data_IF_782157619335
#
_entry.id   IF_782157619335
#
_cell.length_a   1.000
_cell.length_b   1.000
_cell.length_c   1.000
_cell.angle_alpha   90.00
_cell.angle_beta   90.00
_cell.angle_gamma   90.00
#
_symmetry.space_group_name_H-M   'P 1'
#
loop_
_entity.id
_entity.type
_entity.pdbx_description
1 polymer ?
#
# COMPACT_ATOMS: atom_id res chain seq x y z
N UNK A 1 21.60 -17.66 -25.79
CA UNK A 1 20.86 -16.73 -25.46
C UNK A 1 21.66 -15.07 -26.61
N UNK A 2 21.06 -15.25 -27.32
CA UNK A 2 21.54 -14.24 -28.31
C UNK A 2 21.17 -12.93 -28.28
N UNK A 3 22.37 -12.41 -28.45
CA UNK A 3 22.43 -10.68 -28.99
C UNK A 3 21.09 -9.93 -28.89
N UNK A 4 20.63 -9.39 -27.89
CA UNK A 4 20.13 -8.28 -27.85
C UNK A 4 20.93 -6.76 -27.67
N UNK A 5 20.88 -6.60 -28.95
CA UNK A 5 21.73 -5.34 -29.69
C UNK A 5 21.89 -4.65 -28.90
N UNK A 6 23.21 -3.45 -29.36
CA UNK A 6 22.97 -2.48 -28.68
C UNK A 6 21.77 -1.46 -29.50
N UNK A 7 20.86 -1.43 -28.68
CA UNK A 7 19.43 -0.57 -29.07
C UNK A 7 20.62 1.25 -28.82
N UNK A 8 20.29 2.09 -29.79
CA UNK A 8 20.82 2.97 -29.53
C UNK A 8 19.41 3.97 -28.85
N UNK A 9 19.64 5.34 -28.51
CA UNK A 9 18.85 6.36 -28.25
C UNK A 9 18.71 6.93 -28.96
N UNK A 10 17.12 7.08 -30.10
CA UNK A 10 16.87 7.66 -31.69
C UNK A 10 16.19 8.87 -31.20
N UNK A 11 15.49 9.95 -31.59
CA UNK A 11 14.57 10.61 -31.76
C UNK A 11 13.14 9.97 -31.28
N UNK A 12 12.86 8.95 -32.91
CA UNK A 12 11.99 7.99 -32.71
C UNK A 12 11.38 7.24 -31.45
N UNK A 13 12.83 6.50 -31.27
CA UNK A 13 12.41 5.67 -29.76
C UNK A 13 12.41 6.77 -28.51
N UNK A 14 12.73 7.71 -28.57
CA UNK A 14 12.83 8.67 -27.40
C UNK A 14 11.05 9.33 -27.49
N UNK A 15 10.67 9.70 -28.64
CA UNK A 15 8.89 9.84 -29.04
C UNK A 15 8.07 9.02 -28.34
N UNK A 16 8.49 7.97 -28.79
CA UNK A 16 7.65 6.75 -28.15
C UNK A 16 7.60 6.24 -26.96
N UNK A 17 8.53 6.40 -26.25
CA UNK A 17 8.97 6.13 -24.87
C UNK A 17 7.99 7.15 -24.16
N UNK A 18 8.49 8.51 -24.74
CA UNK A 18 7.20 9.36 -23.90
C UNK A 18 5.99 9.11 -24.12
N UNK A 19 5.83 9.16 -25.22
CA UNK A 19 4.40 8.79 -25.59
C UNK A 19 3.57 7.46 -24.35
N UNK A 20 4.16 6.50 -24.50
CA UNK A 20 3.96 5.35 -23.73
C UNK A 20 3.77 5.98 -22.20
N UNK A 21 5.21 6.81 -21.71
CA UNK A 21 4.58 7.63 -20.37
C UNK A 21 3.64 8.80 -20.00
N UNK A 22 3.38 9.36 -20.89
CA UNK A 22 2.08 10.37 -21.43
C UNK A 22 0.72 9.51 -21.11
N UNK A 23 0.61 8.36 -21.84
CA UNK A 23 -0.63 7.80 -21.42
C UNK A 23 -0.74 7.20 -19.92
N UNK A 24 0.27 7.02 -19.47
CA UNK A 24 0.39 7.04 -17.45
C UNK A 24 0.47 5.29 -17.60
N UNK A 25 1.09 4.53 -18.49
CA UNK A 25 1.50 3.01 -18.60
C UNK A 25 2.85 2.95 -18.01
N UNK A 26 3.18 1.78 -17.36
CA UNK A 26 4.61 1.57 -16.51
C UNK A 26 5.66 1.64 -17.33
N UNK A 27 6.78 2.43 -16.97
CA UNK A 27 7.82 1.99 -17.70
C UNK A 27 8.29 0.17 -17.83
N UNK A 28 7.77 -0.37 -16.75
CA UNK A 28 8.46 -1.72 -16.60
C UNK A 28 7.68 -2.55 -17.99
N UNK A 29 6.88 -2.34 -18.36
CA UNK A 29 5.90 -3.02 -18.98
C UNK A 29 6.30 -2.54 -20.57
N UNK A 30 6.71 -1.44 -20.68
CA UNK A 30 7.29 -1.03 -21.67
C UNK A 30 8.50 -2.13 -22.13
N UNK A 31 9.64 -1.58 -21.31
CA UNK A 31 10.76 -2.75 -21.30
C UNK A 31 10.44 -3.86 -21.68
N UNK A 32 9.35 -4.76 -20.83
CA UNK A 32 9.11 -6.23 -21.42
C UNK A 32 8.63 -6.90 -22.26
N UNK A 33 8.11 -5.83 -23.31
CA UNK A 33 7.97 -5.80 -24.75
C UNK A 33 8.72 -6.14 -25.87
N UNK A 34 8.47 -7.32 -26.64
CA UNK A 34 9.66 -8.06 -27.47
C UNK A 34 10.67 -6.22 -28.15
N UNK A 35 12.18 -6.44 -28.64
CA UNK A 35 12.42 -5.60 -29.23
C UNK A 35 12.56 -4.11 -28.53
N UNK A 36 12.09 -3.79 -26.94
CA UNK A 36 12.11 -3.00 -26.42
C UNK A 36 13.35 -2.33 -25.39
N UNK A 37 13.48 -1.86 -25.48
CA UNK A 37 15.25 -1.30 -24.40
C UNK A 37 15.01 -1.65 -23.05
N UNK A 38 16.12 -2.25 -21.97
CA UNK A 38 15.59 -2.34 -20.98
C UNK A 38 15.84 -1.57 -20.21
N UNK A 39 15.47 -1.77 -18.87
CA UNK A 39 15.10 -1.40 -17.88
C UNK A 39 16.69 -0.34 -17.00
N UNK A 40 17.75 -1.11 -17.32
CA UNK A 40 18.75 -0.74 -16.99
C UNK A 40 19.49 0.64 -18.26
N UNK A 41 19.32 0.18 -19.64
CA UNK A 41 19.58 1.36 -20.66
C UNK A 41 18.90 2.13 -21.04
N UNK A 42 17.49 2.75 -20.68
CA UNK A 42 16.49 3.56 -19.88
C UNK A 42 17.06 4.29 -19.37
N UNK A 43 17.61 3.87 -18.13
CA UNK A 43 17.99 4.66 -17.22
C UNK A 43 19.20 5.54 -17.35
N UNK A 44 20.16 4.27 -18.18
CA UNK A 44 21.38 4.63 -18.57
C UNK A 44 21.25 6.54 -19.14
N UNK A 45 20.35 6.10 -20.55
CA UNK A 45 19.90 7.24 -21.37
C UNK A 45 19.78 8.60 -20.33
N UNK A 46 19.17 8.14 -19.50
CA UNK A 46 18.70 9.02 -18.54
C UNK A 46 19.68 10.01 -18.09
N UNK A 47 20.90 9.16 -17.71
CA UNK A 47 21.97 9.76 -16.78
C UNK A 47 22.71 10.61 -18.01
N UNK A 48 23.16 9.58 -19.35
CA UNK A 48 23.94 10.46 -20.14
C UNK A 48 23.31 11.26 -21.40
N UNK A 49 22.51 11.68 -21.07
CA UNK A 49 21.68 12.54 -21.91
C UNK A 49 20.31 13.65 -21.55
N UNK A 50 20.81 15.08 -20.72
CA UNK A 50 19.78 15.69 -19.79
C UNK A 50 18.05 15.61 -20.76
N UNK A 51 18.64 16.37 -21.99
CA UNK A 51 17.46 16.73 -23.22
C UNK A 51 16.31 15.51 -23.16
N UNK A 52 17.13 14.03 -23.49
CA UNK A 52 16.10 13.27 -22.90
C UNK A 52 15.20 12.83 -21.62
N UNK A 53 16.16 13.34 -20.42
CA UNK A 53 15.71 13.18 -18.88
C UNK A 53 14.45 14.33 -19.03
N UNK A 54 14.70 15.40 -19.29
CA UNK A 54 13.72 15.96 -19.25
C UNK A 54 12.87 15.94 -20.24
N UNK A 55 12.55 15.79 -20.73
CA UNK A 55 11.22 15.20 -21.60
C UNK A 55 10.73 13.60 -21.38
N UNK A 56 11.89 13.24 -20.61
CA UNK A 56 11.29 11.74 -19.42
C UNK A 56 10.24 12.29 -18.60
N UNK A 57 10.62 13.18 -17.73
CA UNK A 57 9.84 13.49 -16.27
C UNK A 57 8.91 14.53 -16.25
N UNK A 58 9.00 15.48 -17.87
CA UNK A 58 7.67 15.74 -18.33
C UNK A 58 6.90 14.95 -18.65
N UNK A 59 6.72 13.91 -19.65
CA UNK A 59 6.26 13.18 -19.72
C UNK A 59 5.47 11.40 -18.53
N UNK A 60 6.14 11.73 -17.68
CA UNK A 60 6.07 10.85 -16.17
C UNK A 60 5.09 11.95 -15.61
N UNK A 61 5.24 13.15 -15.26
CA UNK A 61 3.80 14.43 -15.17
C UNK A 61 2.67 14.36 -15.58
N UNK A 62 2.89 14.05 -16.97
CA UNK A 62 1.67 14.36 -17.46
C UNK A 62 0.82 12.87 -17.16
N UNK A 63 1.76 11.90 -17.79
CA UNK A 63 1.09 10.87 -17.50
C UNK A 63 0.39 10.19 -15.89
N UNK A 64 1.33 10.71 -15.21
CA UNK A 64 0.19 11.06 -13.57
C UNK A 64 -1.25 11.47 -13.82
N UNK A 65 -1.19 12.85 -14.53
CA UNK A 65 -2.88 13.28 -14.62
C UNK A 65 -3.84 11.95 -15.31
N UNK A 66 -2.97 11.82 -16.47
CA UNK A 66 -3.60 10.54 -17.53
C UNK A 66 -4.40 9.60 -16.69
N UNK A 67 -3.43 9.43 -15.65
CA UNK A 67 -3.42 7.81 -14.50
C UNK A 67 -4.71 8.22 -13.51
N UNK A 68 -5.03 9.39 -13.40
CA UNK A 68 -5.96 10.14 -12.45
C UNK A 68 -7.47 10.23 -13.25
N UNK A 69 -7.01 10.51 -14.27
CA UNK A 69 -8.57 10.54 -15.20
C UNK A 69 -8.73 9.48 -15.77
N UNK A 70 -8.00 8.63 -15.79
CA UNK A 70 -8.65 6.97 -16.46
C UNK A 70 -9.08 6.31 -14.97
N UNK A 71 -8.72 6.81 -14.25
CA UNK A 71 -8.84 6.05 -13.04
C UNK A 71 -10.77 6.63 -12.41
N UNK A 72 -10.68 7.68 -12.62
CA UNK A 72 -12.33 8.08 -12.89
C UNK A 72 -13.03 7.36 -13.39
N UNK A 73 -12.57 7.57 -14.93
CA UNK A 73 -13.59 6.47 -15.86
C UNK A 73 -13.50 4.93 -15.32
N UNK A 74 -12.46 4.11 -14.99
CA UNK A 74 -12.72 2.94 -14.06
C UNK A 74 -13.53 2.52 -13.20
N UNK A 75 -13.62 3.63 -12.34
CA UNK A 75 -14.60 3.73 -11.33
C UNK A 75 -16.05 4.02 -11.50
N UNK A 76 -16.21 4.36 -12.55
CA UNK A 76 -17.74 4.43 -13.18
C UNK A 76 -18.42 3.21 -14.33
N UNK A 77 -17.69 2.12 -14.52
CA UNK A 77 -17.56 1.23 -15.05
C UNK A 77 -17.19 1.55 -16.94
N UNK A 78 -16.59 2.68 -17.12
CA UNK A 78 -15.86 3.04 -18.43
C UNK A 78 -15.02 1.86 -18.59
N UNK A 79 -14.20 2.60 -20.10
CA UNK A 79 -13.10 2.06 -20.40
C UNK A 79 -11.97 1.35 -19.18
N UNK A 80 -11.68 0.13 -19.41
CA UNK A 80 -11.04 -0.67 -18.53
C UNK A 80 -11.37 -1.20 -16.92
N UNK A 81 -12.75 -0.82 -16.81
CA UNK A 81 -13.62 -1.18 -15.99
C UNK A 81 -13.63 -3.08 -16.16
N UNK A 82 -13.56 -3.34 -15.04
CA UNK A 82 -13.88 -5.11 -15.10
C UNK A 82 -15.97 -5.08 -15.09
N UNK A 83 -16.76 -4.42 -14.68
CA UNK A 83 -17.88 -4.01 -14.01
C UNK A 83 -17.63 -4.73 -13.09
N UNK A 84 -17.01 -5.26 -12.12
CA UNK A 84 -16.83 -5.51 -10.81
C UNK A 84 -16.04 -4.41 -10.01
N UNK A 85 -17.21 -3.62 -9.09
CA UNK A 85 -17.30 -2.51 -8.28
C UNK A 85 -15.91 -3.05 -7.03
N UNK A 86 -15.78 -3.96 -7.07
CA UNK A 86 -14.46 -4.78 -5.66
C UNK A 86 -13.21 -4.52 -6.07
N UNK A 87 -13.63 -4.89 -7.49
CA UNK A 87 -11.82 -5.08 -8.88
C UNK A 87 -11.45 -3.50 -9.18
N UNK A 88 -12.28 -2.79 -9.01
CA UNK A 88 -12.53 -1.07 -9.85
C UNK A 88 -12.07 -0.33 -8.63
N UNK A 89 -12.65 -0.85 -7.45
CA UNK A 89 -12.23 0.12 -6.37
C UNK A 89 -10.43 -0.56 -6.28
N UNK A 90 -10.31 -1.75 -5.83
CA UNK A 90 -9.10 -1.99 -5.50
C UNK A 90 -7.62 -0.98 -6.66
N UNK A 91 -8.40 -1.10 -7.32
CA UNK A 91 -7.28 -0.47 -8.85
C UNK A 91 -7.16 1.15 -8.21
N UNK A 92 -8.31 1.63 -7.84
CA UNK A 92 -8.57 2.81 -7.68
C UNK A 92 -8.00 3.23 -6.25
N UNK A 93 -7.77 2.49 -5.05
CA UNK A 93 -7.01 2.84 -4.19
C UNK A 93 -5.72 2.53 -4.58
N UNK A 94 -4.70 1.45 -4.93
CA UNK A 94 -4.03 1.19 -5.39
C UNK A 94 -2.85 2.29 -6.13
N UNK A 95 -3.71 3.01 -7.36
CA UNK A 95 -3.09 4.10 -7.78
C UNK A 95 -3.20 5.04 -7.40
N UNK A 96 -4.28 5.59 -6.57
CA UNK A 96 -4.17 6.95 -5.85
C UNK A 96 -2.81 6.48 -4.78
N UNK A 97 -2.79 5.63 -4.02
CA UNK A 97 -1.62 5.50 -3.58
C UNK A 97 -0.22 5.84 -3.88
N UNK A 98 -0.41 5.22 -4.98
CA UNK A 98 1.33 5.15 -5.88
C UNK A 98 1.40 6.88 -6.38
N UNK A 99 0.32 7.49 -6.55
CA UNK A 99 0.32 8.70 -7.40
C UNK A 99 0.54 9.95 -6.17
N UNK A 100 0.22 9.58 -4.77
CA UNK A 100 0.29 9.97 -3.60
C UNK A 100 2.01 10.09 -3.69
N UNK A 101 2.60 9.06 -3.77
CA UNK A 101 3.96 8.89 -3.30
C UNK A 101 5.32 9.34 -4.92
N UNK A 102 4.41 8.97 -5.94
CA UNK A 102 4.80 9.49 -7.06
C UNK A 102 5.03 10.63 -7.21
N UNK A 103 4.02 11.97 -6.94
CA UNK A 103 3.59 13.14 -7.03
C UNK A 103 2.80 13.78 -5.62
N UNK A 104 3.92 13.99 -4.58
CA UNK A 104 3.00 14.24 -3.27
C UNK A 104 2.51 16.01 -3.70
N UNK A 105 2.85 16.65 -4.29
CA UNK A 105 3.08 17.60 -4.52
C UNK A 105 1.45 18.12 -4.71
N UNK A 106 0.85 17.23 -5.72
CA UNK A 106 -0.51 17.14 -6.35
C UNK A 106 -1.32 16.34 -5.86
N UNK A 107 -0.72 15.31 -5.58
CA UNK A 107 -1.64 14.08 -5.13
C UNK A 107 -1.72 13.36 -3.75
N UNK A 108 -0.89 14.33 -3.12
CA UNK A 108 -0.30 14.12 -1.21
C UNK A 108 -1.70 14.44 -0.91
N UNK A 109 -1.98 14.26 0.39
CA UNK A 109 -2.54 14.34 1.48
C UNK A 109 -2.17 15.89 2.16
N UNK A 110 -2.83 16.76 2.28
CA UNK A 110 -2.80 18.02 2.59
C UNK A 110 -3.28 17.78 4.09
N UNK A 111 -2.37 18.41 4.67
CA UNK A 111 -2.51 18.39 6.20
C UNK A 111 -2.40 20.09 6.68
N UNK A 112 -3.80 20.59 7.07
CA UNK A 112 -3.53 22.14 7.27
C UNK A 112 -3.22 21.96 8.77
N UNK A 113 -2.60 22.26 9.33
CA UNK A 113 -2.30 22.85 11.19
C UNK A 113 -2.48 23.95 11.24
N UNK A 114 -3.83 24.65 11.69
CA UNK A 114 -4.27 25.59 12.21
C UNK A 114 -3.05 25.68 13.83
N UNK A 115 -1.99 27.05 13.32
CA UNK A 115 -1.32 27.13 14.67
C UNK A 115 -1.42 28.33 15.42
N UNK A 116 -1.86 28.55 16.35
CA UNK A 116 -1.96 30.09 17.04
C UNK A 116 -0.16 29.55 17.92
N UNK A 117 0.79 30.64 17.59
CA UNK A 117 1.77 30.81 17.77
C UNK A 117 1.93 31.45 19.28
N UNK A 118 1.65 31.43 20.13
CA UNK A 118 1.42 31.45 21.91
C UNK A 118 2.88 31.74 22.29
N UNK A 119 3.05 32.55 23.29
CA UNK A 119 4.64 32.25 24.05
C UNK A 119 4.99 30.57 24.36
N UNK A 120 4.91 29.71 23.82
CA UNK A 120 5.12 28.49 24.81
C UNK A 120 6.36 28.01 25.13
N UNK A 121 7.01 27.44 26.02
CA UNK A 121 7.77 26.72 26.54
C UNK A 121 8.41 25.40 26.53
N UNK A 122 9.76 25.31 26.05
CA UNK A 122 10.02 24.17 25.41
C UNK A 122 9.81 22.49 25.42
N UNK A 123 8.86 22.45 26.88
CA UNK A 123 8.45 21.40 27.07
C UNK A 123 7.15 20.75 26.16
N UNK A 124 6.37 21.85 26.59
CA UNK A 124 5.02 21.85 25.88
C UNK A 124 5.20 22.39 24.20
N UNK A 125 6.27 22.83 23.61
CA UNK A 125 6.55 22.36 22.31
C UNK A 125 7.16 21.21 21.74
N UNK A 126 7.63 20.44 22.77
CA UNK A 126 8.15 18.90 23.39
C UNK A 126 6.85 18.09 22.88
N UNK A 127 5.93 18.27 23.30
CA UNK A 127 4.53 17.22 23.61
C UNK A 127 3.73 17.76 22.03
N UNK A 128 3.83 18.93 21.61
CA UNK A 128 2.91 19.45 20.55
C UNK A 128 3.51 19.00 19.19
N UNK A 129 4.82 18.50 19.25
CA UNK A 129 5.53 18.33 18.04
C UNK A 129 5.22 16.53 17.77
N UNK A 130 5.55 15.82 18.78
CA UNK A 130 4.82 14.55 18.77
C UNK A 130 3.19 14.33 18.75
N UNK A 131 2.64 15.35 18.70
CA UNK A 131 1.00 15.25 18.79
C UNK A 131 1.06 15.19 16.80
N UNK A 132 1.58 16.38 16.55
CA UNK A 132 1.70 16.26 15.30
C UNK A 132 2.30 15.90 14.24
N UNK A 133 3.71 14.16 15.05
CA UNK A 133 4.07 13.87 13.75
C UNK A 133 2.80 12.48 14.19
N UNK A 134 1.89 12.54 14.94
CA UNK A 134 1.51 11.32 15.64
C UNK A 134 -0.19 11.90 14.14
N UNK A 135 -0.69 13.09 14.19
CA UNK A 135 -1.25 13.16 13.10
C UNK A 135 -1.11 13.26 12.08
N UNK A 136 0.16 13.44 11.65
CA UNK A 136 0.61 12.83 10.27
C UNK A 136 0.53 11.77 10.23
N UNK A 137 1.12 11.22 10.94
CA UNK A 137 0.86 9.40 11.20
C UNK A 137 -0.21 8.98 10.73
N UNK A 138 -1.15 9.25 11.32
CA UNK A 138 -2.83 9.11 11.66
C UNK A 138 -3.52 9.52 10.08
N UNK A 139 -2.90 10.44 9.24
CA UNK A 139 -3.28 11.07 7.67
C UNK A 139 -2.43 10.06 6.93
N UNK A 140 -1.29 9.51 6.82
CA UNK A 140 -0.61 8.65 6.27
C UNK A 140 -1.62 7.21 6.23
N UNK A 141 -2.13 7.01 7.57
CA UNK A 141 -2.82 5.66 7.39
C UNK A 141 -4.28 5.52 7.38
N UNK A 142 -4.74 6.78 7.36
CA UNK A 142 -6.33 7.00 7.40
C UNK A 142 -6.73 7.07 6.50
N UNK A 143 -7.09 6.61 5.39
CA UNK A 143 -8.47 6.22 4.69
C UNK A 143 -9.11 5.03 5.26
N UNK A 144 -10.03 5.03 6.49
CA UNK A 144 -10.49 3.87 7.34
C UNK A 144 -11.85 3.71 6.48
N UNK A 145 -11.52 2.06 6.59
CA UNK A 145 -13.24 1.82 5.20
C UNK A 145 -14.07 2.10 6.72
N UNK A 146 -15.13 3.05 6.04
CA UNK A 146 -15.96 3.66 6.87
C UNK A 146 -17.34 2.64 6.56
N UNK A 147 -16.58 1.43 7.08
CA UNK A 147 -17.55 -0.10 7.56
C UNK A 147 -16.94 -0.50 8.91
N UNK A 148 -16.83 -0.05 9.99
CA UNK A 148 -15.90 -0.73 10.78
C UNK A 148 -17.38 -0.59 12.44
N UNK A 149 -18.68 -0.45 11.68
CA UNK A 149 -19.62 -0.83 12.82
C UNK A 149 -21.00 -1.41 12.34
N UNK A 150 -20.17 -2.96 11.50
CA UNK A 150 -21.47 -3.75 12.12
C UNK A 150 -20.77 -4.70 12.82
N UNK A 151 -21.93 -5.18 13.81
CA UNK A 151 -21.62 -6.06 15.42
C UNK A 151 -20.86 -7.12 14.44
N UNK A 152 -19.87 -8.02 15.27
CA UNK A 152 -19.96 -9.24 15.13
C UNK A 152 -21.54 -10.35 15.53
N UNK A 153 -22.26 -10.38 14.29
CA UNK A 153 -22.94 -11.36 14.20
C UNK A 153 -21.75 -12.75 13.75
N UNK A 154 -21.85 -13.83 14.45
CA UNK A 154 -20.85 -15.25 14.20
C UNK A 154 -21.44 -15.08 12.62
N UNK A 155 -20.01 -15.33 12.19
CA UNK A 155 -20.63 -15.85 10.99
C UNK A 155 -21.12 -17.53 10.94
N UNK A 156 -21.91 -17.54 9.98
CA UNK A 156 -22.54 -18.51 9.41
C UNK A 156 -21.41 -19.81 9.12
N UNK A 157 -21.45 -21.02 9.48
CA UNK A 157 -19.99 -22.48 9.27
C UNK A 157 -20.01 -22.30 8.04
N UNK A 158 -18.50 -22.24 7.00
CA UNK A 158 -18.21 -21.85 6.23
C UNK A 158 -19.10 -23.54 5.56
N UNK A 159 -19.76 -23.04 4.72
CA UNK A 159 -20.43 -24.00 4.07
C UNK A 159 -19.15 -25.05 3.70
N UNK A 160 -19.19 -26.23 4.10
CA UNK A 160 -18.39 -27.48 3.89
C UNK A 160 -19.06 -28.38 2.77
N UNK A 161 -19.09 -27.58 1.51
CA UNK A 161 -19.19 -28.03 0.57
C UNK A 161 -19.38 -29.90 0.55
N UNK A 162 -20.23 -30.58 0.82
CA UNK A 162 -20.58 -31.90 0.74
C UNK A 162 -21.16 -31.61 -0.81
N UNK A 163 -20.42 -31.87 -1.60
CA UNK A 163 -20.87 -32.00 -2.91
C UNK A 163 -22.00 -33.00 -2.94
N UNK A 164 -22.92 -32.36 -3.94
CA UNK A 164 -24.62 -33.29 -4.44
C UNK A 164 -23.59 -34.57 -4.73
N UNK A 165 -24.27 -35.69 -4.41
CA UNK A 165 -24.09 -37.34 -5.18
C UNK A 165 -24.54 -37.37 -6.57
N UNK A 166 -24.72 -36.21 -7.06
CA UNK A 166 -24.97 -36.23 -8.75
C UNK A 166 -24.40 -34.86 -8.97
N UNK A 167 -23.09 -35.37 -9.64
CA UNK A 167 -22.44 -34.30 -10.30
C UNK A 167 -22.06 -34.67 -11.69
N UNK A 168 -22.88 -34.85 -13.00
CA UNK A 168 -22.57 -35.61 -13.76
C UNK A 168 -21.42 -34.45 -15.20
N UNK A 169 -21.08 -33.76 -14.09
CA UNK A 169 -20.14 -32.26 -15.35
C UNK A 169 -18.85 -32.93 -14.75
N UNK A 170 -18.37 -33.66 -14.28
CA UNK A 170 -16.63 -33.95 -13.46
C UNK A 170 -16.66 -35.48 -14.01
N UNK A 171 -15.53 -35.49 -15.21
CA UNK A 171 -15.10 -36.41 -15.65
C UNK A 171 -14.65 -37.42 -14.64
N UNK A 172 -14.40 -38.93 -14.73
CA UNK A 172 -13.55 -39.76 -14.30
C UNK A 172 -12.32 -39.25 -13.45
N UNK A 173 -11.59 -38.91 -14.59
CA UNK A 173 -10.54 -38.54 -13.96
C UNK A 173 -10.12 -36.92 -12.93
N UNK A 174 -11.12 -36.41 -12.86
CA UNK A 174 -11.00 -34.86 -12.29
C UNK A 174 -12.13 -35.86 -10.52
N UNK A 175 -12.97 -37.10 -10.59
CA UNK A 175 -13.37 -37.26 -9.19
C UNK A 175 -11.77 -38.12 -8.69
N UNK A 176 -11.07 -38.58 -9.55
CA UNK A 176 -9.97 -39.68 -9.28
C UNK A 176 -8.72 -38.49 -8.87
N UNK A 177 -8.57 -37.77 -9.08
CA UNK A 177 -7.55 -36.32 -8.75
C UNK A 177 -8.37 -35.88 -7.57
N UNK A 178 -9.66 -35.53 -7.15
CA UNK A 178 -9.96 -34.77 -6.27
C UNK A 178 -10.15 -35.95 -5.12
N UNK A 179 -10.11 -36.85 -5.01
CA UNK A 179 -10.27 -38.16 -4.52
C UNK A 179 -8.68 -38.23 -3.85
N UNK A 180 -8.03 -38.60 -4.17
CA UNK A 180 -6.46 -38.41 -4.11
C UNK A 180 -5.91 -37.08 -3.06
N UNK A 181 -6.46 -36.00 -3.33
CA UNK A 181 -5.89 -34.90 -2.88
C UNK A 181 -5.83 -34.92 -1.17
N UNK A 182 -5.14 -35.00 -0.69
CA UNK A 182 -5.06 -34.78 1.38
C UNK A 182 -5.75 -33.46 1.60
N UNK A 183 -6.29 -33.27 2.66
CA UNK A 183 -6.67 -32.05 2.71
C UNK A 183 -5.62 -31.23 3.85
N UNK A 184 -5.73 -30.33 3.45
CA UNK A 184 -5.17 -29.33 3.49
C UNK A 184 -4.95 -29.14 5.10
N UNK A 185 -3.55 -29.53 5.67
CA UNK A 185 -3.16 -29.58 7.02
C UNK A 185 -3.50 -28.27 7.95
N UNK A 186 -4.44 -27.93 8.07
CA UNK A 186 -4.92 -26.91 9.15
C UNK A 186 -3.91 -26.16 10.13
N UNK A 187 -3.24 -25.26 9.75
CA UNK A 187 -2.42 -24.52 10.94
C UNK A 187 -2.85 -24.75 12.29
N UNK A 188 -1.90 -25.29 12.85
CA UNK A 188 -2.69 -25.14 14.87
C UNK A 188 -2.64 -23.73 15.30
N UNK A 189 -3.44 -22.76 15.22
CA UNK A 189 -3.96 -21.98 16.19
C UNK A 189 -3.02 -22.17 17.77
N UNK A 190 -1.78 -21.26 17.20
CA UNK A 190 -0.87 -21.34 18.55
C UNK A 190 -1.90 -20.55 19.44
N UNK A 191 -1.71 -20.99 21.21
CA UNK A 191 -3.08 -20.77 21.86
C UNK A 191 -2.33 -19.42 22.29
N UNK A 192 -3.15 -18.58 22.28
CA UNK A 192 -3.09 -17.01 22.48
C UNK A 192 -3.22 -16.96 24.54
N UNK A 193 -2.55 -17.91 24.85
CA UNK A 193 -3.03 -17.95 26.69
C UNK A 193 -1.36 -17.16 26.82
N UNK A 194 -0.30 -17.87 26.65
CA UNK A 194 0.92 -17.19 26.91
C UNK A 194 1.39 -15.99 27.15
N UNK A 195 0.78 -15.07 26.39
CA UNK A 195 0.93 -13.83 25.60
C UNK A 195 0.86 -12.91 27.02
N UNK A 196 -0.58 -13.15 27.52
CA UNK A 196 -1.64 -12.33 28.54
C UNK A 196 -0.88 -12.25 30.34
N UNK A 197 -0.03 -13.71 30.23
CA UNK A 197 0.69 -13.62 31.54
C UNK A 197 2.77 -13.03 31.65
N UNK A 198 2.68 -12.77 30.66
CA UNK A 198 4.01 -12.10 30.07
C UNK A 198 3.34 -10.47 30.29
N UNK A 199 2.40 -9.89 29.56
CA UNK A 199 2.57 -9.08 29.76
C UNK A 199 2.07 -8.44 31.46
N UNK A 200 1.09 -9.23 31.85
CA UNK A 200 0.50 -8.98 33.48
C UNK A 200 1.85 -8.92 34.15
N UNK A 201 3.01 -9.99 33.82
CA UNK A 201 4.09 -9.85 34.50
C UNK A 201 4.99 -8.54 34.45
N UNK A 202 4.82 -8.32 33.02
CA UNK A 202 5.94 -7.09 32.53
C UNK A 202 5.29 -5.99 33.33
N UNK A 203 4.07 -5.73 33.42
CA UNK A 203 3.01 -4.60 34.03
C UNK A 203 3.26 -4.46 35.76
N UNK A 204 3.09 -5.35 36.24
CA UNK A 204 3.92 -5.68 37.79
C UNK A 204 5.00 -5.41 38.04
N UNK A 205 6.25 -5.48 36.95
CA UNK A 205 7.07 -5.43 37.43
C UNK A 205 7.69 -3.53 37.33
N UNK A 206 6.92 -2.80 36.38
CA UNK A 206 7.10 -1.41 36.39
C UNK A 206 6.19 -0.70 37.35
N UNK A 207 5.17 -1.36 38.16
CA UNK A 207 4.88 -0.71 39.35
C UNK A 207 5.36 -0.63 40.28
N UNK A 208 6.34 -1.43 40.75
CA UNK A 208 6.96 -1.82 41.59
C UNK A 208 8.16 -0.88 41.96
N UNK A 209 8.30 -0.05 41.01
CA UNK A 209 9.19 1.19 41.29
C UNK A 209 8.98 2.58 41.78
N UNK A 210 7.51 2.54 41.98
CA UNK A 210 7.49 3.87 42.95
C UNK A 210 7.06 3.98 44.28
N UNK A 211 8.36 3.55 44.77
CA UNK A 211 8.55 4.41 46.27
C UNK A 211 8.96 5.90 46.10
N UNK A 212 7.81 6.40 46.47
CA UNK A 212 8.17 8.10 46.91
C UNK A 212 9.30 7.97 48.03
N UNK A 213 10.38 9.19 47.06
CA UNK A 213 11.37 9.92 48.47
C UNK A 213 10.78 9.83 49.85
N UNK A 214 11.57 9.21 50.66
CA UNK A 214 11.34 9.86 52.20
C UNK A 214 10.76 11.15 52.24
N UNK A 215 9.75 11.91 52.92
CA UNK A 215 9.56 12.71 53.62
C UNK A 215 10.22 13.29 54.34
N UNK A 216 11.65 13.83 54.77
CA UNK A 216 12.26 14.49 55.43
C UNK A 216 11.07 15.55 56.38
N UNK A 217 10.51 15.08 56.89
CA UNK A 217 9.66 16.32 58.00
C UNK A 217 10.08 15.67 59.32
N UNK A 218 11.35 16.05 59.90
CA UNK A 218 11.46 16.34 60.90
C UNK A 218 12.28 17.77 61.35
N UNK A 219 11.03 19.29 61.58
CA UNK A 219 10.12 19.53 62.38
C UNK A 219 11.79 20.13 63.50
N UNK A 220 11.27 21.57 63.48
CA UNK A 220 11.26 22.05 64.48
C UNK A 220 12.60 22.93 65.57
N UNK A 221 13.03 23.74 65.27
CA UNK A 221 13.88 25.11 66.38
C UNK A 221 15.21 25.86 65.60
#
# INVERSE_FOLDING_TARGET
MALLDNIQLSDELTTEICEWLVSGQPLAEYCSMPGKPSLGQVSKWRFDNDVFAKRFAQARDIGFDSMAERLRTTVRGGAGSSQDWKRDRLIAETELKLLAAWAPKRYGARIEAEQSLGNMDVSELGARVTMLLDKALQALAGAPPSNATHMESPMPAKPTAKLPAEADFLTDHQREVLARTPPVRGGKAVARGRVKETKAAAQAALDGSKTPPAEDAEDRW
#
